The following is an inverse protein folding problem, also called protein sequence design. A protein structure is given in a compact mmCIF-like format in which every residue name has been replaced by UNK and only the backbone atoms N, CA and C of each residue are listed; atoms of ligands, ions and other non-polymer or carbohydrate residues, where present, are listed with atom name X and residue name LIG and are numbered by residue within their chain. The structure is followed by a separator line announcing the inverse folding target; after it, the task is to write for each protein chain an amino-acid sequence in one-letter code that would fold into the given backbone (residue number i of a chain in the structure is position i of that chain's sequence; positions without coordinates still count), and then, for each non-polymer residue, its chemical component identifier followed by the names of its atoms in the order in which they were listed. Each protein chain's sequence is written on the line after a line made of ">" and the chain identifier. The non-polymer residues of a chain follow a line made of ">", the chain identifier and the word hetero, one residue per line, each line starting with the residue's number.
data_IF_602392384255
#
_entry.id   IF_602392384255
#
_cell.length_a   1.000
_cell.length_b   1.000
_cell.length_c   1.000
_cell.angle_alpha   90.00
_cell.angle_beta   90.00
_cell.angle_gamma   90.00
#
_symmetry.space_group_name_H-M   'P 1'
#
loop_
_entity.id
_entity.type
_entity.pdbx_description
1 polymer ?
#
# COMPACT_ATOMS: atom_id res chain seq x y z
N UNK A 1 -15.75 -7.19 -4.20
CA UNK A 1 -15.70 -7.44 -2.85
C UNK A 1 -15.62 -5.77 -2.07
N UNK A 2 -16.69 -5.17 -1.51
CA UNK A 2 -16.90 -4.15 -0.52
C UNK A 2 -16.12 -3.79 0.71
N UNK A 3 -14.98 -3.36 0.66
CA UNK A 3 -14.65 -3.05 1.69
C UNK A 3 -15.32 -1.98 2.77
N UNK A 4 -15.89 -2.32 3.74
CA UNK A 4 -16.53 -1.93 4.81
C UNK A 4 -15.48 -0.35 4.75
N UNK A 5 -16.85 0.89 4.91
CA UNK A 5 -15.81 2.01 4.91
C UNK A 5 -15.06 2.06 6.40
N UNK A 6 -14.66 1.22 7.63
CA UNK A 6 -14.03 1.75 8.57
C UNK A 6 -12.81 0.46 8.69
N UNK A 7 -12.74 -0.44 7.63
CA UNK A 7 -12.10 -1.63 8.30
C UNK A 7 -10.89 -1.12 7.06
N UNK A 8 -9.49 -1.50 8.05
CA UNK A 8 -7.97 -1.65 7.14
C UNK A 8 -8.71 -2.17 6.16
N UNK A 9 -7.61 -1.85 4.97
CA UNK A 9 -8.27 -2.65 3.88
C UNK A 9 -7.27 -3.71 3.59
N UNK A 10 -6.43 -3.79 4.63
CA UNK A 10 -5.71 -5.50 5.16
C UNK A 10 -5.22 -5.02 6.37
N UNK A 11 -6.06 -5.58 6.93
CA UNK A 11 -5.13 -6.23 8.68
C UNK A 11 -5.00 -7.46 8.42
N UNK A 12 -4.31 -8.36 9.20
CA UNK A 12 -3.56 -9.66 8.84
C UNK A 12 -3.94 -10.32 8.15
N UNK A 13 -3.78 -10.31 6.66
CA UNK A 13 -4.02 -10.80 5.51
C UNK A 13 -4.41 -12.19 5.49
N UNK A 14 -2.80 -13.29 5.99
CA UNK A 14 -2.97 -14.55 6.49
C UNK A 14 -4.38 -14.91 7.54
N UNK A 15 -4.92 -14.15 8.14
CA UNK A 15 -5.95 -14.81 8.69
C UNK A 15 -6.81 -14.49 8.51
N UNK A 16 -7.44 -13.37 7.69
CA UNK A 16 -8.69 -13.12 6.77
C UNK A 16 -8.72 -13.85 5.45
N UNK A 17 -7.53 -14.44 5.11
CA UNK A 17 -7.96 -15.41 3.72
C UNK A 17 -8.67 -16.90 3.85
N UNK A 18 -7.88 -17.39 4.53
CA UNK A 18 -7.90 -18.27 5.09
C UNK A 18 -9.64 -18.96 5.95
N UNK A 19 -10.21 -17.43 6.52
CA UNK A 19 -11.72 -17.20 6.81
C UNK A 19 -12.71 -17.23 5.77
N UNK A 20 -12.28 -16.15 5.05
CA UNK A 20 -12.78 -15.24 3.71
C UNK A 20 -12.72 -16.81 2.53
N UNK A 21 -11.86 -17.57 2.01
CA UNK A 21 -11.76 -18.26 1.14
C UNK A 21 -12.12 -19.48 1.05
N UNK A 22 -12.16 -20.00 2.56
CA UNK A 22 -12.69 -21.60 3.12
C UNK A 22 -14.19 -21.31 4.06
N UNK A 23 -14.51 -20.29 4.20
CA UNK A 23 -15.90 -20.40 4.95
C UNK A 23 -16.38 -22.14 5.67
N UNK A 24 -16.68 -22.38 4.61
CA UNK A 24 -17.27 -24.08 4.44
C UNK A 24 -16.17 -25.34 5.64
N UNK A 25 -15.01 -25.36 5.16
CA UNK A 25 -14.37 -25.91 6.00
C UNK A 25 -13.33 -25.37 6.65
N UNK A 26 -13.19 -24.20 7.72
CA UNK A 26 -12.28 -23.46 8.13
C UNK A 26 -13.17 -23.08 9.29
N UNK A 27 -12.89 -23.18 10.79
CA UNK A 27 -13.69 -22.86 11.75
C UNK A 27 -13.79 -21.34 12.20
N UNK A 28 -14.67 -20.52 12.37
CA UNK A 28 -14.70 -19.19 12.79
C UNK A 28 -13.27 -18.75 13.71
N UNK A 29 -12.07 -18.56 13.27
CA UNK A 29 -11.10 -18.18 13.89
C UNK A 29 -11.21 -17.24 15.14
N UNK A 30 -10.64 -17.04 15.73
CA UNK A 30 -10.76 -15.45 17.11
C UNK A 30 -10.31 -14.37 15.82
N UNK A 31 -10.76 -13.43 16.82
CA UNK A 31 -10.20 -12.19 16.53
C UNK A 31 -8.44 -12.32 15.61
N UNK A 32 -8.20 -11.64 15.17
CA UNK A 32 -6.57 -11.43 14.20
C UNK A 32 -5.86 -10.74 15.64
N UNK A 33 -6.36 -10.13 16.19
CA UNK A 33 -5.54 -9.41 17.59
C UNK A 33 -5.02 -10.33 18.40
N UNK A 34 -6.36 -11.22 18.87
CA UNK A 34 -5.49 -12.39 20.29
C UNK A 34 -5.09 -12.99 19.48
N UNK A 35 -5.11 -14.06 18.06
CA UNK A 35 -4.41 -14.60 17.64
C UNK A 35 -3.05 -14.00 17.35
N UNK A 36 -2.75 -12.80 16.86
CA UNK A 36 -1.34 -12.22 16.96
C UNK A 36 -0.49 -12.07 18.33
N UNK A 37 -1.90 -11.95 19.48
CA UNK A 37 -0.71 -12.04 20.56
C UNK A 37 -0.33 -13.88 20.84
N UNK A 38 -1.37 -14.63 21.07
CA UNK A 38 -0.60 -15.86 21.36
C UNK A 38 0.43 -16.42 20.35
N UNK A 39 0.56 -15.68 19.31
CA UNK A 39 1.52 -16.04 18.16
C UNK A 39 2.89 -15.54 18.76
N UNK A 40 2.63 -14.15 19.66
CA UNK A 40 3.61 -13.30 20.26
C UNK A 40 4.15 -13.83 21.07
N UNK A 41 3.59 -14.68 21.96
CA UNK A 41 3.77 -15.81 22.78
C UNK A 41 4.67 -17.25 22.89
N UNK A 42 4.27 -17.49 21.41
CA UNK A 42 5.21 -18.63 20.95
C UNK A 42 6.64 -18.27 20.25
N UNK A 43 6.61 -17.21 19.53
CA UNK A 43 7.66 -16.37 19.31
C UNK A 43 8.57 -15.89 20.47
N UNK A 44 8.65 -15.68 22.00
CA UNK A 44 9.17 -15.08 22.93
C UNK A 44 9.55 -16.04 23.36
N UNK A 45 9.37 -17.70 23.57
CA UNK A 45 9.82 -18.76 23.51
C UNK A 45 11.30 -18.98 23.28
N UNK A 46 11.77 -18.02 22.04
CA UNK A 46 12.93 -18.38 21.55
C UNK A 46 13.69 -16.89 21.43
N UNK A 47 12.92 -16.06 21.08
CA UNK A 47 13.27 -14.70 20.50
C UNK A 47 13.33 -13.48 21.57
N UNK A 48 13.97 -12.78 22.00
CA UNK A 48 13.18 -11.72 22.80
C UNK A 48 12.41 -10.51 22.41
N UNK A 49 11.26 -9.78 23.73
CA UNK A 49 10.58 -9.05 23.28
C UNK A 49 10.80 -7.80 22.38
N UNK A 50 12.01 -7.28 22.12
CA UNK A 50 12.10 -6.28 21.10
C UNK A 50 12.48 -6.41 19.39
N UNK A 51 12.92 -7.86 19.58
CA UNK A 51 12.96 -8.73 17.87
C UNK A 51 11.76 -8.57 17.50
N UNK A 52 10.62 -9.57 18.37
CA UNK A 52 9.30 -9.73 18.35
C UNK A 52 8.42 -8.44 18.20
N UNK A 53 8.35 -7.68 18.86
CA UNK A 53 8.02 -5.97 18.41
C UNK A 53 8.59 -5.54 17.05
N UNK A 54 9.54 -5.52 16.97
CA UNK A 54 10.18 -4.52 15.78
C UNK A 54 9.71 -5.83 14.50
N UNK A 55 9.25 -6.82 14.23
CA UNK A 55 8.95 -7.58 13.47
C UNK A 55 7.23 -7.17 13.13
N UNK A 56 6.35 -7.02 14.38
CA UNK A 56 4.84 -6.63 14.04
C UNK A 56 4.95 -5.10 13.58
N UNK A 57 6.12 -4.02 14.12
CA UNK A 57 5.97 -2.60 14.01
C UNK A 57 5.85 -2.41 12.51
N UNK A 58 7.30 -3.38 11.82
CA UNK A 58 7.41 -2.99 10.69
C UNK A 58 6.46 -3.42 10.19
N UNK A 59 5.71 -4.75 9.90
CA UNK A 59 4.56 -5.03 9.30
C UNK A 59 3.47 -3.87 9.31
N UNK A 60 2.87 -3.61 10.21
CA UNK A 60 2.14 -2.76 10.59
C UNK A 60 2.12 -1.69 9.85
N UNK A 61 3.63 -0.92 10.21
CA UNK A 61 3.98 0.38 8.99
C UNK A 61 4.14 0.00 7.88
N UNK A 62 4.13 -1.22 6.75
CA UNK A 62 4.83 -1.72 5.83
C UNK A 62 2.82 -1.70 5.02
N UNK A 63 1.89 -2.19 5.86
CA UNK A 63 0.80 -2.20 6.04
C UNK A 63 0.11 -1.03 5.47
N UNK A 64 0.27 -0.40 6.62
CA UNK A 64 -0.33 1.32 6.87
C UNK A 64 0.38 2.10 5.63
N UNK A 65 1.40 2.03 5.28
CA UNK A 65 2.41 2.93 4.06
C UNK A 65 1.48 2.41 2.61
N UNK A 66 1.19 0.80 2.36
CA UNK A 66 0.23 0.67 1.36
C UNK A 66 -0.76 1.07 1.41
N UNK A 67 -1.84 0.73 2.60
CA UNK A 67 -3.18 1.65 2.22
C UNK A 67 -3.28 2.86 2.29
N UNK A 68 -2.14 3.58 2.82
CA UNK A 68 -2.58 5.45 3.29
C UNK A 68 -1.62 6.04 1.36
N UNK A 69 -0.61 5.35 1.07
CA UNK A 69 -0.24 5.74 -0.31
C UNK A 69 -0.51 5.66 -1.26
N UNK A 70 -1.21 4.03 -1.71
CA UNK A 70 -1.43 3.20 -3.09
C UNK A 70 -2.91 2.81 -2.56
N UNK A 71 -3.47 2.11 -1.76
CA UNK A 71 -5.00 1.18 -1.75
C UNK A 71 -6.03 2.66 -1.46
N UNK A 72 -5.89 2.80 -0.42
CA UNK A 72 -7.16 3.83 -0.51
C UNK A 72 -7.19 5.24 -1.89
N UNK A 73 -5.84 5.69 -1.97
CA UNK A 73 -6.62 6.79 -3.44
C UNK A 73 -6.74 6.04 -4.33
N UNK A 74 -5.95 4.95 -4.62
CA UNK A 74 -6.45 4.10 -5.96
C UNK A 74 -8.28 3.54 -5.79
N UNK A 75 -8.33 3.33 -4.32
CA UNK A 75 -10.20 2.89 -4.46
C UNK A 75 -10.36 4.15 -4.33
N UNK A 76 -10.76 5.38 -4.01
CA UNK A 76 -11.16 6.59 -4.05
C UNK A 76 -11.47 7.18 -5.08
N UNK A 77 -10.46 7.07 -5.87
CA UNK A 77 -10.38 7.44 -7.45
C UNK A 77 -11.35 6.38 -8.67
N UNK A 78 -11.40 5.22 -8.21
CA UNK A 78 -11.91 3.93 -8.67
C UNK A 78 -13.52 4.31 -8.56
N UNK A 79 -13.90 4.80 -7.29
CA UNK A 79 -14.93 5.22 -6.82
C UNK A 79 -15.56 6.49 -7.45
N UNK A 80 -15.17 7.21 -7.08
CA UNK A 80 -15.43 8.51 -8.07
C UNK A 80 -15.38 8.24 -9.95
N UNK A 81 -14.73 7.57 -10.54
CA UNK A 81 -15.10 7.54 -11.58
C UNK A 81 -15.88 6.73 -12.09
N UNK A 82 -16.85 5.48 -11.39
CA UNK A 82 -18.08 4.70 -11.23
C UNK A 82 -18.95 6.10 -10.72
N UNK A 83 -18.63 6.58 -10.02
CA UNK A 83 -20.09 7.58 -9.32
C UNK A 83 -20.34 8.50 -10.77
N UNK A 84 -19.01 8.82 -11.35
CA UNK A 84 -19.28 9.79 -12.68
C UNK A 84 -19.67 9.04 -13.92
N UNK A 85 -19.94 8.23 -13.76
CA UNK A 85 -20.23 7.23 -15.00
C UNK A 85 -19.42 7.21 -16.02
N UNK A 86 -17.76 7.15 -15.49
CA UNK A 86 -16.59 7.27 -16.76
C UNK A 86 -16.21 5.11 -16.78
N UNK A 87 -16.48 4.40 -16.12
CA UNK A 87 -16.39 3.10 -16.11
C UNK A 87 -17.84 2.41 -15.77
N UNK A 88 -18.03 1.19 -16.68
CA UNK A 88 -19.37 0.60 -16.62
C UNK A 88 -19.57 0.11 -15.11
N UNK A 89 -21.21 -0.26 -14.38
CA UNK A 89 -21.01 -1.15 -13.57
C UNK A 89 -20.73 -2.78 -13.57
N UNK A 90 -20.40 -3.27 -14.98
CA UNK A 90 -19.62 -4.99 -15.52
C UNK A 90 -18.65 -4.63 -14.51
N UNK A 91 -18.37 -5.86 -13.89
CA UNK A 91 -16.87 -5.92 -13.18
C UNK A 91 -15.98 -5.90 -14.36
N UNK A 92 -14.91 -5.71 -14.79
CA UNK A 92 -13.84 -6.30 -15.24
C UNK A 92 -13.79 -6.01 -17.05
N UNK A 93 -14.85 -5.24 -17.09
CA UNK A 93 -15.14 -4.67 -18.75
C UNK A 93 -14.20 -3.70 -19.03
N UNK A 94 -13.60 -2.96 -18.62
CA UNK A 94 -12.83 -1.93 -18.05
C UNK A 94 -11.67 -2.07 -18.07
N UNK A 95 -10.03 -1.75 -18.94
CA UNK A 95 -9.50 -1.52 -18.63
C UNK A 95 -8.61 -1.30 -17.19
N UNK A 96 -8.66 0.01 -16.90
CA UNK A 96 -8.44 0.16 -15.76
C UNK A 96 -8.94 -0.50 -14.47
N UNK A 97 -10.07 -1.24 -14.41
CA UNK A 97 -10.06 -2.23 -13.24
C UNK A 97 -9.04 -3.15 -13.20
N UNK A 98 -8.73 -4.00 -14.28
CA UNK A 98 -7.56 -4.90 -14.58
C UNK A 98 -6.56 -4.20 -13.88
N UNK A 99 -6.03 -3.17 -14.40
CA UNK A 99 -4.94 -2.50 -13.85
C UNK A 99 -5.19 -2.38 -12.01
N UNK A 100 -6.13 -1.68 -11.66
CA UNK A 100 -6.30 -1.52 -10.17
C UNK A 100 -6.31 -3.01 -9.53
N UNK A 101 -7.01 -4.54 -9.90
CA UNK A 101 -7.01 -5.55 -9.71
C UNK A 101 -5.32 -5.95 -9.59
N UNK A 102 -4.45 -5.52 -10.55
CA UNK A 102 -3.42 -6.31 -10.77
C UNK A 102 -2.81 -5.04 -9.15
N UNK A 103 -2.91 -4.01 -9.61
CA UNK A 103 -1.75 -3.13 -8.43
C UNK A 103 -2.65 -3.72 -6.94
N UNK A 104 -3.77 -4.22 -6.72
CA UNK A 104 -4.24 -4.82 -5.26
C UNK A 104 -3.61 -6.18 -5.09
N UNK A 105 -4.09 -6.71 -5.89
CA UNK A 105 -4.47 -8.46 -5.77
C UNK A 105 -2.68 -8.85 -6.32
N UNK A 106 -2.24 -8.59 -6.74
CA UNK A 106 -0.52 -8.86 -7.46
C UNK A 106 0.55 -7.85 -6.66
N UNK A 107 0.65 -6.95 -7.39
CA UNK A 107 1.79 -6.35 -6.63
C UNK A 107 1.78 -6.18 -5.19
N UNK A 108 0.46 -5.39 -4.47
CA UNK A 108 0.13 -4.86 -3.06
C UNK A 108 0.28 -6.03 -2.27
N UNK A 109 -0.37 -7.54 -2.82
CA UNK A 109 -0.38 -8.79 -2.10
C UNK A 109 1.05 -8.78 -1.80
N UNK A 110 1.99 -9.23 -3.31
CA UNK A 110 3.33 -9.51 -2.74
C UNK A 110 4.06 -8.53 -1.68
N UNK A 111 3.89 -7.45 -1.77
CA UNK A 111 4.89 -6.30 -0.93
C UNK A 111 4.13 -6.98 0.24
N UNK A 112 3.13 -6.54 0.96
CA UNK A 112 2.44 -7.40 2.48
C UNK A 112 2.58 -8.91 2.73
N UNK A 113 2.35 -9.64 1.88
CA UNK A 113 3.07 -11.28 1.89
C UNK A 113 5.08 -10.90 2.47
N UNK A 114 5.24 -10.78 1.42
CA UNK A 114 7.20 -10.34 1.56
C UNK A 114 7.24 -9.82 3.19
N UNK A 115 6.63 -8.89 3.42
CA UNK A 115 7.04 -8.15 4.82
C UNK A 115 6.53 -9.30 5.85
N UNK A 116 5.12 -9.90 5.82
CA UNK A 116 4.80 -11.01 6.55
C UNK A 116 5.69 -12.05 6.72
N UNK A 117 6.35 -12.39 5.70
CA UNK A 117 7.24 -13.96 5.89
C UNK A 117 8.91 -13.19 5.69
N UNK A 118 8.96 -11.72 6.09
CA UNK A 118 10.45 -11.44 6.02
C UNK A 118 11.34 -11.72 4.95
N UNK A 119 10.87 -11.62 3.78
CA UNK A 119 11.11 -11.52 2.55
C UNK A 119 11.81 -10.15 2.10
N UNK A 120 12.49 -9.88 1.56
CA UNK A 120 12.42 -7.93 1.59
C UNK A 120 12.98 -8.22 0.25
N UNK A 121 13.10 -8.90 -0.64
CA UNK A 121 12.81 -9.22 -2.13
C UNK A 121 11.75 -8.61 -2.81
N UNK A 122 10.66 -9.93 -2.17
CA UNK A 122 9.06 -9.59 -2.24
C UNK A 122 8.50 -8.63 -2.13
N UNK A 123 9.18 -7.96 -0.48
CA UNK A 123 8.61 -6.63 -0.30
C UNK A 123 8.99 -5.58 -1.11
N UNK A 124 10.50 -5.24 -1.27
CA UNK A 124 10.68 -4.17 -2.20
C UNK A 124 10.77 -4.06 -3.77
N UNK A 125 11.43 -5.19 -4.07
CA UNK A 125 11.29 -5.32 -5.78
C UNK A 125 9.82 -5.76 -6.14
N UNK A 126 10.07 -7.13 -5.61
CA UNK A 126 8.38 -7.71 -6.50
C UNK A 126 7.02 -7.16 -6.01
N UNK A 127 7.41 -6.31 -5.15
CA UNK A 127 6.28 -5.69 -3.98
C UNK A 127 6.08 -4.10 -4.75
N UNK A 128 6.87 -3.27 -3.54
CA UNK A 128 6.65 -1.97 -3.88
C UNK A 128 6.92 -1.09 -5.05
N UNK A 129 7.82 -1.75 -5.59
CA UNK A 129 8.84 -1.13 -6.61
C UNK A 129 7.48 -1.40 -7.71
N UNK A 130 7.00 -2.55 -8.05
CA UNK A 130 5.86 -2.63 -8.85
C UNK A 130 4.79 -1.88 -8.84
N UNK A 131 4.73 -2.05 -7.32
CA UNK A 131 3.01 -1.47 -6.96
C UNK A 131 4.03 0.49 -7.56
N UNK A 132 4.78 0.89 -7.23
CA UNK A 132 4.61 2.12 -7.75
C UNK A 132 4.84 2.28 -9.28
N UNK A 133 5.26 1.82 -9.74
CA UNK A 133 5.57 1.36 -11.46
C UNK A 133 4.11 1.08 -11.56
N UNK A 134 3.59 0.36 -11.50
CA UNK A 134 1.42 -0.08 -11.88
C UNK A 134 1.32 1.10 -11.48
N UNK A 135 1.18 1.92 -9.92
CA UNK A 135 0.50 3.19 -9.89
C UNK A 135 0.43 4.40 -10.85
N UNK A 136 2.07 4.54 -10.86
CA UNK A 136 2.04 5.90 -11.67
C UNK A 136 2.70 5.76 -12.61
N UNK A 137 3.02 5.05 -13.58
CA UNK A 137 2.62 4.85 -14.97
C UNK A 137 1.86 3.95 -15.78
N UNK A 138 0.79 3.11 -14.83
CA UNK A 138 -0.39 2.30 -16.03
C UNK A 138 -1.50 3.16 -14.91
N UNK A 139 -2.19 2.74 -13.53
CA UNK A 139 -3.00 3.54 -13.16
C UNK A 139 -3.19 4.79 -13.25
N UNK A 140 -2.46 6.05 -12.97
CA UNK A 140 -2.48 7.32 -12.42
C UNK A 140 -3.15 7.92 -13.92
N UNK A 141 -2.55 7.72 -15.05
CA UNK A 141 -2.23 8.17 -16.52
C UNK A 141 -3.62 7.83 -17.31
N UNK A 142 -3.71 6.45 -17.06
CA UNK A 142 -5.47 5.64 -17.26
C UNK A 142 -6.67 6.82 -16.44
N UNK A 143 -6.94 6.97 -14.99
CA UNK A 143 -7.95 7.20 -14.86
C UNK A 143 -7.39 9.34 -15.06
N UNK A 144 -6.14 9.88 -15.18
CA UNK A 144 -6.79 10.83 -15.92
C UNK A 144 -6.80 11.11 -17.14
N UNK A 145 -7.38 9.87 -18.18
CA UNK A 145 -7.82 9.89 -19.33
C UNK A 145 -9.23 9.60 -19.14
N UNK A 146 -9.78 9.04 -18.33
CA UNK A 146 -10.99 8.65 -17.79
C UNK A 146 -11.95 10.26 -17.12
N UNK A 147 -10.84 10.50 -16.40
CA UNK A 147 -11.57 11.80 -15.58
C UNK A 147 -11.58 12.68 -16.35
N UNK A 148 -11.21 13.08 -17.89
CA UNK A 148 -11.57 14.49 -18.89
C UNK A 148 -12.91 14.66 -18.75
N UNK A 149 -13.08 15.61 -18.64
CA UNK A 149 -14.55 16.62 -18.42
C UNK A 149 -15.06 16.20 -17.09
N UNK A 150 -14.39 15.70 -16.43
CA UNK A 150 -15.27 15.67 -14.59
C UNK A 150 -14.39 15.96 -13.51
N UNK A 151 -14.22 17.45 -13.39
CA UNK A 151 -14.12 18.30 -12.45
C UNK A 151 -13.36 17.91 -11.27
N UNK A 152 -14.75 17.25 -10.87
CA UNK A 152 -14.41 16.61 -9.47
C UNK A 152 -13.86 15.50 -9.45
N UNK A 153 -13.40 14.49 -10.54
CA UNK A 153 -12.31 13.15 -10.50
C UNK A 153 -11.15 13.71 -11.07
N UNK A 154 -10.97 14.50 -11.71
CA UNK A 154 -9.55 15.43 -12.09
C UNK A 154 -9.40 16.09 -10.40
N UNK A 155 -10.01 16.60 -9.93
CA UNK A 155 -9.77 17.52 -8.59
C UNK A 155 -9.13 16.44 -7.46
N UNK A 156 -9.98 15.11 -7.47
CA UNK A 156 -9.15 14.22 -6.45
C UNK A 156 -8.21 13.50 -6.91
N UNK A 157 -7.73 13.27 -8.15
CA UNK A 157 -6.65 12.90 -8.83
C UNK A 157 -5.47 13.51 -8.53
N UNK A 158 -5.75 15.18 -8.94
CA UNK A 158 -4.82 15.89 -8.33
C UNK A 158 -4.07 16.08 -7.01
N UNK A 159 -5.48 16.06 -6.02
CA UNK A 159 -5.52 16.22 -4.82
C UNK A 159 -4.69 14.83 -4.00
N UNK A 160 -5.25 13.44 -4.63
CA UNK A 160 -4.09 12.47 -4.37
C UNK A 160 -2.38 12.36 -4.66
N UNK A 161 -2.25 13.37 -5.50
CA UNK A 161 -0.53 13.73 -6.60
C UNK A 161 0.13 14.33 -5.39
N UNK A 162 -0.70 15.78 -5.15
CA UNK A 162 -0.38 16.64 -4.46
C UNK A 162 -0.34 16.55 -2.90
N UNK A 163 -0.76 15.31 -2.36
CA UNK A 163 -0.26 14.72 -1.08
C UNK A 163 1.17 14.71 0.13
N UNK A 164 1.33 14.55 0.49
CA UNK A 164 2.52 14.27 1.38
C UNK A 164 3.08 12.91 0.41
N UNK A 165 2.54 11.70 0.78
CA UNK A 165 2.94 10.87 0.25
C UNK A 165 3.61 10.51 -1.33
N UNK A 166 2.78 11.37 -2.02
CA UNK A 166 3.32 11.69 -3.60
C UNK A 166 4.12 12.62 -4.21
N UNK A 167 4.16 13.97 -3.05
CA UNK A 167 5.08 15.39 -3.60
C UNK A 167 6.25 15.08 -3.62
N UNK A 168 6.90 13.98 -3.87
CA UNK A 168 8.62 13.78 -4.04
C UNK A 168 8.91 13.91 -5.26
N UNK A 169 7.34 13.37 -5.92
CA UNK A 169 7.39 14.07 -8.21
C UNK A 169 7.57 15.17 -8.58
N UNK A 170 7.52 16.04 -7.12
CA UNK A 170 7.96 17.61 -7.48
C UNK A 170 9.26 17.81 -7.84
N UNK A 171 10.15 16.66 -7.05
CA UNK A 171 11.68 17.38 -6.83
C UNK A 171 11.90 17.73 -5.34
N UNK A 172 12.45 17.86 -4.73
CA UNK A 172 13.05 18.49 -3.67
C UNK A 172 13.53 20.25 -3.64
N UNK A 173 12.88 20.49 -2.76
CA UNK A 173 12.85 22.07 -2.76
C UNK A 173 14.62 22.52 -2.40
N UNK A 174 14.96 23.53 -2.81
CA UNK A 174 15.98 24.26 -2.42
C UNK A 174 16.20 24.11 -0.38
N UNK A 175 15.70 24.06 0.46
CA UNK A 175 16.07 24.30 1.54
C UNK A 175 16.02 22.46 2.22
N UNK A 176 14.97 21.91 1.03
CA UNK A 176 15.41 20.60 1.92
C UNK A 176 16.23 19.08 1.38
N UNK A 177 16.73 19.86 0.40
CA UNK A 177 18.24 19.54 -0.40
C UNK A 177 19.38 20.21 0.91
N UNK A 178 19.13 21.06 1.03
CA UNK A 178 20.45 22.20 2.22
C UNK A 178 20.16 21.09 3.21
N UNK A 179 19.13 20.60 4.10
CA UNK A 179 18.90 19.56 4.78
C UNK A 179 19.23 18.57 4.53
N UNK A 180 19.37 17.90 3.90
CA UNK A 180 20.11 16.83 3.53
C UNK A 180 21.05 16.43 3.40
N UNK A 181 21.59 17.64 2.56
CA UNK A 181 23.10 17.82 2.63
C UNK A 181 24.05 17.69 3.55
N UNK A 182 23.25 19.04 4.52
CA UNK A 182 23.62 19.25 6.12
C UNK A 182 23.65 17.79 6.49
N UNK A 183 22.83 16.80 6.72
CA UNK A 183 22.74 15.87 7.62
C UNK A 183 23.87 14.63 6.97
N UNK A 184 23.86 14.81 5.50
CA UNK A 184 25.27 13.92 5.14
C UNK A 184 26.91 14.18 5.18
N UNK A 185 26.77 15.69 5.08
CA UNK A 185 28.08 16.61 5.88
C UNK A 185 28.49 15.92 7.14
N UNK A 186 27.18 16.16 8.34
CA UNK A 186 27.42 15.68 9.60
C UNK A 186 27.71 14.09 9.58
N UNK A 187 26.94 13.20 9.17
CA UNK A 187 27.29 12.13 9.13
C UNK A 187 28.50 11.07 8.88
N UNK A 188 28.81 12.13 7.63
CA UNK A 188 29.81 10.89 6.62
C UNK A 188 31.44 12.10 6.24
N UNK A 189 31.43 13.55 6.59
CA UNK A 189 32.16 14.12 6.29
C UNK A 189 32.36 14.89 4.97
N UNK A 190 33.33 15.90 4.43
CA UNK A 190 33.36 16.20 3.50
C UNK A 190 33.34 15.77 2.43
N UNK A 191 34.16 14.19 2.37
CA UNK A 191 34.72 13.57 1.45
C UNK A 191 33.97 12.68 0.62
N UNK A 192 32.56 12.48 1.26
CA UNK A 192 31.78 11.58 0.07
C UNK A 192 30.80 12.25 -0.51
N UNK A 193 30.76 13.39 -0.99
CA UNK A 193 29.87 14.47 -1.87
C UNK A 193 30.47 14.64 -3.16
N UNK A 194 31.00 13.44 -4.07
CA UNK A 194 31.52 13.99 -5.07
C UNK A 194 30.71 13.53 -6.67
#
# INVERSE_FOLDING_TARGET
>A
MSATPNQPVTHDVGARISWTLRPVISKKLDKWEDRRLAMRDVCQQCHGPEFVLSFYTTFDDTVGLWNDKFARPAQAIMDSLRAAGKITPSPFDDEIEWIFYFLWHHEGRRARMGVSMQGPDYTQWHGFFEVAHRFYFEFIPKAQELARGSPQVEALIRQTLDSDFHRWRKGLSPEERAKIDAFYKQRYGQEQVK
#
